data_IF_960348238019
#
_entry.id   IF_960348238019
#
_cell.length_a   1.000
_cell.length_b   1.000
_cell.length_c   1.000
_cell.angle_alpha   90.00
_cell.angle_beta   90.00
_cell.angle_gamma   90.00
#
_symmetry.space_group_name_H-M   'P 1'
#
loop_
_entity.id
_entity.type
_entity.pdbx_description
1 polymer ?
#
# COMPACT_ATOMS: atom_id res chain seq x y z
N UNK A 1 40.31 -4.06 -23.72
CA UNK A 1 39.23 -5.72 -24.81
C UNK A 1 38.32 -4.46 -24.64
N UNK A 2 38.35 -3.39 -25.54
CA UNK A 2 37.01 -2.41 -25.23
C UNK A 2 36.09 -2.95 -26.24
N UNK A 3 34.84 -3.46 -25.20
CA UNK A 3 33.54 -3.53 -26.35
C UNK A 3 33.06 -2.29 -26.94
N UNK A 4 32.71 -2.99 -28.04
CA UNK A 4 31.80 -1.59 -28.83
C UNK A 4 30.39 -1.37 -28.30
N UNK A 5 30.11 0.24 -28.13
CA UNK A 5 28.84 0.87 -27.83
C UNK A 5 27.80 -0.05 -28.30
N UNK A 6 26.90 -0.72 -27.98
CA UNK A 6 26.19 -0.98 -28.81
C UNK A 6 24.63 -0.33 -28.89
N UNK A 7 24.29 -0.29 -30.06
CA UNK A 7 23.44 1.28 -30.35
C UNK A 7 21.85 1.24 -30.17
N UNK A 8 21.58 -0.56 -29.87
CA UNK A 8 20.45 -0.59 -28.92
C UNK A 8 19.88 -0.11 -27.69
N UNK A 9 21.21 0.17 -26.68
CA UNK A 9 20.65 0.86 -25.55
C UNK A 9 20.85 2.36 -25.38
N UNK A 10 21.27 2.78 -26.66
CA UNK A 10 21.32 4.21 -26.72
C UNK A 10 19.27 4.19 -27.17
N UNK A 11 18.81 3.90 -28.20
CA UNK A 11 17.46 3.61 -28.49
C UNK A 11 16.54 3.09 -27.14
N UNK A 12 17.18 2.34 -26.08
CA UNK A 12 15.78 2.20 -25.38
C UNK A 12 16.03 3.28 -23.89
N UNK A 13 16.96 4.20 -23.63
CA UNK A 13 17.04 5.67 -23.25
C UNK A 13 16.41 5.95 -23.65
N UNK A 14 15.97 6.40 -25.17
CA UNK A 14 15.48 7.56 -25.55
C UNK A 14 13.72 7.12 -25.50
N UNK A 15 13.51 5.81 -25.69
CA UNK A 15 11.84 5.49 -25.60
C UNK A 15 11.58 5.39 -24.23
N UNK A 16 12.31 5.53 -23.14
CA UNK A 16 11.75 5.88 -21.46
C UNK A 16 11.35 6.87 -21.70
N UNK A 17 12.13 8.40 -22.18
CA UNK A 17 11.74 9.88 -21.71
C UNK A 17 10.53 10.49 -22.41
N UNK A 18 10.33 9.68 -23.56
CA UNK A 18 9.39 10.23 -24.22
C UNK A 18 7.80 9.14 -23.79
N UNK A 19 7.64 8.88 -23.10
CA UNK A 19 6.55 7.81 -22.18
C UNK A 19 6.09 8.80 -21.68
N UNK A 20 6.92 9.44 -20.57
CA UNK A 20 6.61 10.07 -19.56
C UNK A 20 5.84 11.35 -19.53
N UNK A 21 6.14 12.02 -20.65
CA UNK A 21 5.45 13.11 -21.31
C UNK A 21 3.87 13.25 -21.02
N UNK A 22 3.63 12.29 -21.90
CA UNK A 22 2.21 12.08 -22.19
C UNK A 22 1.01 11.60 -21.11
N UNK A 23 2.09 11.21 -20.03
CA UNK A 23 1.05 11.20 -18.63
C UNK A 23 0.52 12.08 -17.94
N UNK A 24 1.25 13.32 -18.27
CA UNK A 24 1.14 14.83 -17.60
C UNK A 24 0.05 15.79 -18.04
N UNK A 25 -0.36 15.30 -19.56
CA UNK A 25 -0.71 16.01 -20.40
C UNK A 25 -2.72 15.60 -20.09
N UNK A 26 -2.55 14.03 -20.22
CA UNK A 26 -3.82 13.36 -19.90
C UNK A 26 -4.64 13.75 -18.41
N UNK A 27 -4.33 14.14 -17.69
CA UNK A 27 -4.73 14.48 -16.31
C UNK A 27 -5.90 15.70 -16.40
N UNK A 28 -5.89 16.35 -17.46
CA UNK A 28 -6.42 17.90 -17.79
C UNK A 28 -7.71 18.10 -18.19
N UNK A 29 -7.77 16.75 -18.83
CA UNK A 29 -8.92 17.09 -19.87
C UNK A 29 -9.96 15.78 -20.02
N UNK A 30 -10.20 15.33 -19.21
CA UNK A 30 -11.51 14.89 -18.14
C UNK A 30 -11.71 13.31 -18.90
N UNK A 31 -11.54 12.27 -18.04
CA UNK A 31 -12.08 11.26 -19.04
C UNK A 31 -11.24 9.78 -17.67
N UNK A 32 -10.85 9.96 -16.37
CA UNK A 32 -10.48 8.43 -15.91
C UNK A 32 -11.83 7.63 -15.69
N UNK A 33 -11.91 6.21 -16.44
CA UNK A 33 -12.91 5.38 -15.65
C UNK A 33 -12.14 5.28 -14.33
N UNK A 34 -13.58 5.26 -13.74
CA UNK A 34 -13.80 5.56 -12.02
C UNK A 34 -12.62 4.69 -11.50
N UNK A 35 -11.47 5.18 -10.58
CA UNK A 35 -11.02 4.46 -9.01
C UNK A 35 -13.16 4.24 -8.30
N UNK A 36 -13.21 3.19 -9.01
CA UNK A 36 -14.26 3.43 -7.61
C UNK A 36 -13.61 2.92 -6.73
N UNK A 37 -13.25 3.99 -5.95
CA UNK A 37 -13.04 4.04 -4.03
C UNK A 37 -14.20 2.92 -3.46
N UNK A 38 -14.28 1.44 -3.56
CA UNK A 38 -14.88 1.09 -2.69
C UNK A 38 -15.39 1.44 -1.69
N UNK A 39 -16.12 2.09 -1.20
CA UNK A 39 -17.41 2.49 -0.09
C UNK A 39 -17.86 1.42 0.22
N UNK A 40 -16.85 0.15 0.46
CA UNK A 40 -17.38 -0.78 1.88
C UNK A 40 -16.81 0.32 2.82
N UNK A 41 -17.77 0.90 3.92
CA UNK A 41 -17.71 1.15 4.84
C UNK A 41 -17.42 0.33 6.42
N UNK A 42 -16.03 -0.21 6.34
CA UNK A 42 -15.70 -0.79 7.43
C UNK A 42 -15.50 0.02 8.36
N UNK A 43 -16.24 -0.13 9.58
CA UNK A 43 -16.45 0.75 10.31
C UNK A 43 -14.41 1.50 10.93
N UNK A 44 -14.19 2.42 10.36
CA UNK A 44 -12.95 2.52 10.85
C UNK A 44 -12.26 2.74 11.89
N UNK A 45 -11.94 1.53 12.67
CA UNK A 45 -11.90 2.39 14.48
C UNK A 45 -11.51 3.64 14.62
N UNK A 46 -12.31 4.77 15.07
CA UNK A 46 -11.42 5.68 15.26
C UNK A 46 -11.00 5.52 16.43
N UNK A 47 -9.63 6.37 16.71
CA UNK A 47 -8.75 6.66 17.65
C UNK A 47 -9.75 7.53 18.44
N UNK A 48 -9.33 7.61 19.82
CA UNK A 48 -10.39 8.93 20.40
C UNK A 48 -9.84 9.96 20.83
N UNK A 49 -8.41 10.19 20.47
CA UNK A 49 -7.50 11.41 20.85
C UNK A 49 -6.82 11.18 21.93
N UNK A 50 -6.73 10.01 22.66
CA UNK A 50 -6.14 9.64 24.12
C UNK A 50 -4.62 9.71 24.18
N UNK A 51 -3.92 9.78 25.39
CA UNK A 51 -2.69 9.59 25.37
C UNK A 51 -2.30 8.28 24.96
N UNK A 52 -0.89 8.13 24.18
CA UNK A 52 -0.65 6.78 23.63
C UNK A 52 0.75 6.63 24.21
N UNK A 53 0.78 5.34 25.13
CA UNK A 53 2.44 4.63 25.52
C UNK A 53 2.97 4.43 24.36
N UNK A 54 3.03 3.58 23.23
CA UNK A 54 3.14 2.96 22.29
C UNK A 54 2.43 2.76 20.65
N UNK A 55 3.28 3.87 20.00
CA UNK A 55 2.91 3.76 18.70
C UNK A 55 3.50 2.77 17.62
N UNK A 56 2.84 1.25 17.54
CA UNK A 56 3.68 1.05 16.01
C UNK A 56 2.75 1.25 14.55
N UNK A 57 4.46 1.24 13.57
CA UNK A 57 3.92 1.77 12.41
C UNK A 57 3.89 0.27 11.88
N UNK A 58 2.86 0.01 10.95
CA UNK A 58 2.92 -1.49 10.39
C UNK A 58 2.54 -2.76 10.90
N UNK A 59 1.55 -3.34 10.42
CA UNK A 59 0.66 -4.49 10.68
C UNK A 59 1.24 -5.59 10.37
N UNK A 60 2.22 -5.71 9.53
CA UNK A 60 2.60 -6.59 9.24
C UNK A 60 3.16 -8.19 10.05
N UNK A 61 3.99 -9.33 10.09
CA UNK A 61 4.24 -10.16 11.16
C UNK A 61 4.74 -9.41 12.20
N UNK A 62 5.51 -8.72 12.35
CA UNK A 62 7.15 -8.39 13.55
C UNK A 62 5.55 -7.10 14.53
N UNK A 63 5.11 -6.18 13.64
CA UNK A 63 4.01 -5.79 14.46
C UNK A 63 2.93 -5.86 14.92
N UNK A 64 2.50 -7.35 14.51
CA UNK A 64 1.10 -7.90 14.96
C UNK A 64 1.31 -8.81 16.14
N UNK A 65 2.92 -9.11 16.04
CA UNK A 65 3.39 -10.04 17.50
C UNK A 65 4.12 -8.63 18.66
N UNK A 66 3.97 -7.72 18.20
CA UNK A 66 4.47 -6.62 18.93
C UNK A 66 3.70 -5.77 19.75
N UNK A 67 2.36 -5.54 19.14
CA UNK A 67 1.11 -5.39 19.25
C UNK A 67 0.80 -6.35 20.08
N UNK A 68 0.68 -7.23 20.29
CA UNK A 68 0.30 -8.37 21.13
C UNK A 68 1.16 -8.29 22.45
N UNK A 69 2.32 -8.66 22.40
CA UNK A 69 2.80 -8.99 23.70
C UNK A 69 2.70 -7.20 24.58
N UNK A 70 2.81 -6.41 23.56
CA UNK A 70 2.77 -4.52 24.17
C UNK A 70 1.37 -5.09 24.94
N UNK A 71 0.43 -5.01 24.25
CA UNK A 71 -1.17 -5.08 24.95
C UNK A 71 -1.75 -6.01 26.14
N UNK A 72 -0.63 -6.70 26.37
CA UNK A 72 -0.71 -8.06 27.01
C UNK A 72 -1.12 -7.39 28.74
N UNK A 73 0.36 -5.87 28.93
CA UNK A 73 0.28 -5.26 30.01
C UNK A 73 -0.54 -3.82 30.11
N UNK A 74 -1.67 -4.10 30.94
CA UNK A 74 -3.20 -3.46 31.04
C UNK A 74 -2.30 -1.80 31.45
N UNK A 75 -1.11 -1.83 31.58
CA UNK A 75 -1.05 -0.22 32.00
C UNK A 75 -0.15 0.51 30.80
N UNK A 76 -0.32 0.23 29.65
CA UNK A 76 0.09 0.33 28.64
C UNK A 76 -1.20 0.55 27.56
N UNK A 77 -1.11 1.60 26.75
CA UNK A 77 -1.70 2.16 25.67
C UNK A 77 -1.15 1.75 24.41
N UNK A 78 -1.72 0.50 23.49
CA UNK A 78 -0.84 0.66 22.56
C UNK A 78 -2.10 1.17 20.92
N UNK A 79 -1.44 1.59 20.25
CA UNK A 79 -2.14 1.68 18.97
C UNK A 79 -1.06 1.10 17.66
N UNK A 80 -1.63 -0.12 16.92
CA UNK A 80 -0.96 -0.27 15.67
C UNK A 80 -1.78 0.49 14.34
N UNK A 81 -0.64 0.86 13.83
CA UNK A 81 -0.98 1.86 12.45
C UNK A 81 -0.72 0.80 11.22
N UNK A 82 -1.48 0.37 10.36
CA UNK A 82 -1.54 -0.34 8.94
C UNK A 82 -1.98 0.67 8.04
N UNK A 83 -1.58 0.50 6.80
CA UNK A 83 -1.77 1.51 5.34
C UNK A 83 -2.57 0.31 5.16
N UNK A 84 -2.80 -0.26 4.85
CA UNK A 84 -3.54 -1.32 4.06
C UNK A 84 -5.06 -1.84 5.11
N UNK A 85 -5.99 -2.55 4.26
CA UNK A 85 -7.10 -2.52 4.70
C UNK A 85 -7.11 -3.76 6.17
N UNK A 86 -8.28 -3.82 7.09
CA UNK A 86 -7.89 -4.51 7.90
C UNK A 86 -9.12 -5.90 7.73
N UNK A 87 -8.65 -6.77 7.58
CA UNK A 87 -9.40 -7.70 7.26
C UNK A 87 -9.62 -8.73 8.48
N UNK A 88 -10.97 -9.03 8.86
CA UNK A 88 -11.30 -9.79 9.83
C UNK A 88 -11.16 -11.67 9.27
N UNK A 89 -10.82 -12.46 9.92
CA UNK A 89 -10.01 -13.68 9.86
C UNK A 89 -11.26 -14.56 8.96
N UNK A 90 -12.62 -14.19 8.91
CA UNK A 90 -13.26 -14.76 8.37
C UNK A 90 -13.49 -14.00 6.54
N UNK A 91 -13.07 -12.69 6.56
CA UNK A 91 -13.73 -12.03 5.05
C UNK A 91 -12.01 -11.25 4.47
N UNK A 92 -11.48 -12.27 4.25
CA UNK A 92 -10.40 -12.30 3.14
C UNK A 92 -10.72 -11.60 1.65
N UNK A 93 -10.11 -10.83 1.09
CA UNK A 93 -10.47 -10.84 0.22
C UNK A 93 -11.30 -12.00 -1.35
N UNK A 94 -12.11 -12.13 -2.02
CA UNK A 94 -12.04 -13.58 -2.43
C UNK A 94 -10.94 -13.50 -3.87
N UNK A 95 -10.26 -12.30 -4.79
CA UNK A 95 -9.65 -11.79 -5.07
C UNK A 95 -8.25 -12.25 -5.06
N UNK A 96 -8.08 -12.40 -3.96
CA UNK A 96 -6.70 -12.89 -3.73
C UNK A 96 -6.50 -14.75 -3.68
N UNK A 97 -7.73 -15.34 -3.54
CA UNK A 97 -7.71 -16.75 -3.42
C UNK A 97 -7.77 -17.09 -5.10
N UNK A 98 -8.08 -16.44 -6.16
CA UNK A 98 -8.17 -17.10 -7.51
C UNK A 98 -6.52 -17.33 -7.54
N UNK A 99 -5.53 -18.39 -7.73
CA UNK A 99 -4.98 -18.88 -8.15
C UNK A 99 -5.85 -19.67 -9.18
N UNK A 100 -5.94 -19.04 -10.25
CA UNK A 100 -6.53 -20.02 -11.36
C UNK A 100 -5.41 -21.73 -11.59
N UNK A 101 -6.24 -22.73 -11.55
CA UNK A 101 -6.48 -23.36 -11.74
C UNK A 101 -5.20 -23.67 -13.20
#
# INVERSE_FOLDING_TARGET
MHQPENPARRTLLAQTVAGSAALALGSLLGGAPGVASATAETPRKAFDGGRIDVLIVGGGSAGAVLARRLSERGDRRVLLLEAGQAYPAWDYPRISALSLI
#
